data_IF_942923678246
#
_entry.id   IF_942923678246
#
_cell.length_a   1.000
_cell.length_b   1.000
_cell.length_c   1.000
_cell.angle_alpha   90.00
_cell.angle_beta   90.00
_cell.angle_gamma   90.00
#
_symmetry.space_group_name_H-M   'P 1'
#
loop_
_entity.id
_entity.type
_entity.pdbx_description
1 polymer ?
#
# COMPACT_ATOMS: atom_id res chain seq x y z
N UNK A 1 7.72 3.47 -5.90
CA UNK A 1 8.06 2.50 -6.39
C UNK A 1 6.84 1.01 -6.16
N UNK A 2 6.78 0.20 -7.30
CA UNK A 2 5.64 -0.78 -7.13
C UNK A 2 5.63 -1.48 -6.11
N UNK A 3 4.43 -2.19 -5.63
CA UNK A 3 4.42 -2.46 -4.14
C UNK A 3 4.92 -3.93 -3.59
N UNK A 4 5.26 -4.30 -5.00
CA UNK A 4 5.83 -5.24 -5.20
C UNK A 4 7.89 -5.86 -5.50
N UNK A 5 8.05 -4.32 -5.42
CA UNK A 5 9.68 -4.29 -5.69
C UNK A 5 10.05 -4.52 -4.58
N UNK A 6 11.66 -4.96 -4.39
CA UNK A 6 12.26 -4.74 -3.63
C UNK A 6 12.57 -3.96 -2.96
N UNK A 7 12.62 -2.72 -3.62
CA UNK A 7 12.71 -1.36 -2.57
C UNK A 7 11.45 -1.30 -1.91
N UNK A 8 10.50 -1.73 -1.70
CA UNK A 8 9.20 -1.94 -0.91
C UNK A 8 9.12 -3.00 0.05
N UNK A 9 9.83 -4.57 -0.85
CA UNK A 9 9.45 -5.99 0.05
C UNK A 9 10.47 -5.76 1.64
N UNK A 10 11.76 -5.59 1.08
CA UNK A 10 12.63 -5.70 2.09
C UNK A 10 12.53 -4.39 3.38
N UNK A 11 11.11 -3.62 2.89
CA UNK A 11 11.53 -2.50 4.29
C UNK A 11 10.19 -3.50 5.18
N UNK A 12 10.25 -3.05 6.68
CA UNK A 12 9.44 -3.29 7.87
C UNK A 12 8.06 -3.73 7.26
N UNK A 13 7.40 -4.84 7.68
CA UNK A 13 5.85 -5.06 7.92
C UNK A 13 6.07 -4.99 9.35
N UNK A 14 4.23 -4.79 9.55
CA UNK A 14 3.81 -5.24 10.82
C UNK A 14 4.79 -6.46 11.61
N UNK A 15 4.56 -6.71 12.89
CA UNK A 15 4.96 -8.18 13.19
C UNK A 15 4.06 -8.79 13.26
N UNK A 16 3.84 -10.09 13.17
CA UNK A 16 2.55 -10.80 13.48
C UNK A 16 1.95 -10.71 14.51
N UNK A 17 1.09 -10.47 14.82
CA UNK A 17 -0.38 -10.34 15.54
C UNK A 17 -0.27 -8.83 16.52
N UNK A 18 -0.04 -8.36 15.83
CA UNK A 18 0.07 -6.70 15.86
C UNK A 18 -0.38 -5.77 14.78
N UNK A 19 -1.06 -4.54 15.52
CA UNK A 19 -1.60 -3.97 14.91
C UNK A 19 -2.93 -4.67 14.25
N UNK A 20 -3.57 -5.16 14.86
CA UNK A 20 -4.73 -5.69 14.44
C UNK A 20 -6.04 -5.30 14.38
N UNK A 21 -6.23 -4.41 15.09
CA UNK A 21 -7.54 -3.48 15.07
C UNK A 21 -7.49 -2.59 14.14
N UNK A 22 -6.34 -1.67 13.76
CA UNK A 22 -6.37 -0.57 12.89
C UNK A 22 -6.60 -1.53 11.66
N UNK A 23 -5.61 -2.29 10.97
CA UNK A 23 -5.42 -3.40 9.91
C UNK A 23 -6.86 -4.16 9.56
N UNK A 24 -8.05 -4.50 10.51
CA UNK A 24 -8.95 -4.98 10.44
C UNK A 24 -10.10 -3.96 9.95
N UNK A 25 -9.71 -2.71 10.62
CA UNK A 25 -10.80 -1.88 10.49
C UNK A 25 -10.63 -0.97 8.95
N UNK A 26 -9.02 -0.88 8.58
CA UNK A 26 -9.13 -0.46 7.25
C UNK A 26 -9.59 -1.29 6.12
N UNK A 27 -9.41 -3.01 6.43
CA UNK A 27 -9.74 -4.04 5.29
C UNK A 27 -11.10 -3.85 5.39
N UNK A 28 -11.81 -3.86 6.50
CA UNK A 28 -13.52 -3.60 6.50
C UNK A 28 -13.65 -2.30 5.56
N UNK A 29 -13.00 -0.87 5.79
CA UNK A 29 -13.50 -0.08 5.04
C UNK A 29 -13.06 -0.26 3.48
N UNK A 30 -11.80 -1.08 2.96
CA UNK A 30 -12.02 -1.27 1.96
C UNK A 30 -12.82 -1.82 1.57
N UNK A 31 -13.92 -2.91 1.88
CA UNK A 31 -14.35 -3.77 1.40
C UNK A 31 -15.83 -3.45 1.80
N UNK A 32 -16.36 -2.60 2.54
CA UNK A 32 -17.94 -1.87 2.70
C UNK A 32 -18.13 -1.58 1.85
N UNK A 33 -17.84 -1.53 0.71
CA UNK A 33 -18.62 -0.36 -0.66
C UNK A 33 -18.74 1.11 -0.65
N UNK A 34 -18.55 1.72 0.16
CA UNK A 34 -18.86 2.75 0.33
C UNK A 34 -18.65 4.15 -0.77
N UNK A 35 -18.94 5.28 -0.54
CA UNK A 35 -18.36 6.08 -1.97
C UNK A 35 -17.18 6.53 -1.70
N UNK A 36 -16.32 6.29 -0.17
CA UNK A 36 -14.98 6.70 0.68
C UNK A 36 -14.34 6.01 -0.01
N UNK A 37 -13.27 6.82 -1.41
CA UNK A 37 -11.99 5.74 -1.85
C UNK A 37 -10.65 6.36 -1.41
N UNK A 38 -11.02 6.74 -0.20
CA UNK A 38 -9.88 7.28 0.38
C UNK A 38 -9.61 7.59 1.59
N UNK A 39 -8.79 6.31 2.25
CA UNK A 39 -8.81 5.92 3.41
C UNK A 39 -7.29 6.84 4.43
N UNK A 40 -7.62 7.87 5.31
CA UNK A 40 -6.64 9.04 5.73
C UNK A 40 -5.86 7.83 7.22
N UNK A 41 -4.79 7.45 7.02
CA UNK A 41 -4.27 6.78 7.95
C UNK A 41 -3.20 7.77 8.58
N UNK A 42 -3.60 8.76 10.02
CA UNK A 42 -2.88 9.85 9.89
C UNK A 42 -2.40 9.24 11.91
N UNK A 43 -1.12 9.81 12.09
CA UNK A 43 -1.07 10.04 13.78
C UNK A 43 0.43 10.19 13.84
N UNK A 44 0.95 10.30 14.95
CA UNK A 44 2.76 11.35 15.32
C UNK A 44 3.51 10.18 14.15
N UNK A 45 4.96 11.09 14.44
CA UNK A 45 6.01 10.67 13.64
C UNK A 45 6.13 9.46 13.98
N UNK A 46 7.00 8.33 13.49
CA UNK A 46 7.64 6.41 13.95
C UNK A 46 6.24 5.91 14.46
N UNK A 47 5.25 5.85 14.46
CA UNK A 47 4.85 4.78 15.05
C UNK A 47 3.84 3.59 14.27
N UNK A 48 5.01 3.80 13.15
CA UNK A 48 4.34 2.75 12.14
C UNK A 48 3.61 2.53 11.30
N UNK A 49 2.92 3.73 10.55
CA UNK A 49 1.94 4.03 9.69
C UNK A 49 2.29 3.31 8.19
N UNK A 50 3.25 3.65 7.55
CA UNK A 50 3.67 3.02 6.68
C UNK A 50 4.10 1.32 6.40
N UNK A 51 4.13 1.26 8.26
CA UNK A 51 4.28 -0.13 8.08
C UNK A 51 2.88 -0.91 8.24
N UNK A 52 2.18 -0.32 8.27
CA UNK A 52 0.49 -1.30 8.59
C UNK A 52 0.70 -0.61 7.17
N UNK A 53 0.73 -0.20 6.26
CA UNK A 53 -0.05 0.50 4.59
C UNK A 53 1.08 -0.76 4.12
N UNK A 54 2.25 -1.27 4.19
CA UNK A 54 2.69 -2.14 3.77
C UNK A 54 1.85 -3.16 4.14
N UNK A 55 1.62 -3.76 5.20
CA UNK A 55 1.30 -4.77 5.41
C UNK A 55 -0.56 -5.01 4.92
N UNK A 56 -0.76 -4.13 4.78
CA UNK A 56 -2.35 -4.02 4.00
C UNK A 56 -2.06 -4.66 2.45
N UNK A 57 -0.45 -4.01 1.75
CA UNK A 57 -0.95 -3.96 0.34
C UNK A 57 -0.33 -5.45 0.24
N UNK A 58 0.25 -6.22 0.94
CA UNK A 58 0.93 -7.51 1.31
C UNK A 58 -0.98 -8.55 1.50
N UNK A 59 -1.34 -7.78 2.13
CA UNK A 59 -2.50 -8.79 2.47
C UNK A 59 -3.84 -8.75 1.33
N UNK A 60 -3.98 -7.30 0.37
CA UNK A 60 -5.13 -7.23 -0.47
C UNK A 60 -4.25 -7.60 -2.06
N UNK A 61 -2.60 -8.08 -1.67
CA UNK A 61 -2.32 -8.99 -2.75
C UNK A 61 -2.82 -10.01 -3.08
N UNK A 62 -2.49 -10.95 -1.48
CA UNK A 62 -2.73 -12.16 -1.24
C UNK A 62 -4.42 -12.46 -1.72
N UNK A 63 -4.85 -11.21 -0.98
CA UNK A 63 -6.69 -12.03 -1.53
C UNK A 63 -6.93 -11.56 -2.52
N UNK A 64 -5.84 -11.40 -3.67
CA UNK A 64 -6.21 -10.80 -4.92
C UNK A 64 -7.37 -9.41 -5.40
N UNK A 65 -7.42 -8.81 -3.83
CA UNK A 65 -8.10 -7.25 -4.45
C UNK A 65 -7.11 -6.18 -4.70
N UNK A 66 -5.79 -6.52 -4.73
CA UNK A 66 -4.68 -5.41 -4.94
C UNK A 66 -4.40 -5.70 -6.57
N UNK A 67 -5.02 -4.88 -7.37
CA UNK A 67 -4.80 -4.80 -9.20
C UNK A 67 -3.03 -4.02 -9.13
N UNK A 68 -2.91 -2.77 -8.60
CA UNK A 68 -1.86 -2.21 -8.78
C UNK A 68 -1.48 -1.26 -7.80
N UNK A 69 -0.29 -1.45 -7.00
CA UNK A 69 0.01 0.19 -5.98
C UNK A 69 0.91 0.13 -5.87
N UNK A 70 1.35 1.85 -5.81
CA UNK A 70 2.85 2.60 -5.52
C UNK A 70 2.37 2.82 -4.26
N UNK A 71 4.28 2.97 -3.47
CA UNK A 71 4.93 3.38 -2.51
C UNK A 71 5.48 4.96 -2.72
N UNK A 72 5.50 6.06 -2.61
CA UNK A 72 5.87 7.30 -2.32
C UNK A 72 7.08 7.41 -1.63
N UNK A 73 7.51 7.87 -1.49
CA UNK A 73 9.05 8.13 -0.89
C UNK A 73 9.60 9.47 -0.73
N UNK A 74 9.56 10.41 0.08
CA UNK A 74 10.09 12.33 -0.10
C UNK A 74 11.40 11.85 -0.58
N UNK A 75 12.29 11.13 0.66
CA UNK A 75 13.65 11.64 0.54
C UNK A 75 14.21 10.96 -0.67
N UNK A 76 13.62 10.08 -1.64
CA UNK A 76 14.42 8.86 -2.56
C UNK A 76 13.80 9.31 -4.12
N UNK A 77 15.34 10.01 -4.79
CA UNK A 77 14.72 10.62 -6.06
C UNK A 77 13.84 9.43 -7.11
N UNK A 78 12.89 10.03 -7.92
CA UNK A 78 12.37 8.99 -8.80
C UNK A 78 10.97 8.38 -8.21
N UNK A 79 10.99 8.68 -6.62
CA UNK A 79 9.48 8.02 -5.56
C UNK A 79 9.41 9.43 -5.10
N UNK A 80 9.84 10.77 -5.39
CA UNK A 80 9.51 11.71 -4.49
C UNK A 80 7.90 12.60 -5.40
N UNK A 81 7.67 12.19 -6.53
CA UNK A 81 6.92 12.52 -7.43
C UNK A 81 6.63 11.63 -8.49
N UNK A 82 5.51 12.19 -9.41
CA UNK A 82 4.62 11.75 -9.86
C UNK A 82 4.95 10.66 -11.70
N UNK A 83 6.60 11.46 -11.85
CA UNK A 83 7.38 11.13 -13.02
C UNK A 83 7.13 9.18 -13.39
N UNK A 84 7.41 8.63 -12.14
CA UNK A 84 6.93 6.97 -12.05
C UNK A 84 5.55 6.49 -11.82
N UNK A 85 4.94 7.80 -11.18
CA UNK A 85 3.61 7.02 -10.58
C UNK A 85 2.75 6.00 -11.67
N UNK A 86 2.42 6.97 -12.65
CA UNK A 86 1.09 6.58 -13.66
C UNK A 86 1.89 5.29 -14.46
N UNK A 87 3.61 5.34 -15.10
CA UNK A 87 3.82 4.03 -16.13
C UNK A 87 4.03 3.24 -14.82
N UNK A 88 4.16 3.25 -13.68
CA UNK A 88 4.27 1.70 -12.79
C UNK A 88 3.15 1.34 -12.43
N UNK A 89 2.16 2.16 -12.68
CA UNK A 89 0.49 1.50 -12.15
C UNK A 89 -0.02 1.20 -13.46
N UNK A 90 0.55 1.99 -14.94
CA UNK A 90 -0.37 1.09 -15.94
C UNK A 90 0.44 -0.13 -16.13
N UNK A 91 1.67 -0.20 -16.24
CA UNK A 91 2.57 -1.60 -16.31
C UNK A 91 2.00 -2.61 -15.05
N UNK A 92 1.33 -2.71 -14.05
CA UNK A 92 0.83 -3.58 -13.40
C UNK A 92 -0.44 -4.27 -13.89
N UNK A 93 -1.49 -2.74 -14.21
CA UNK A 93 -2.60 -3.24 -14.70
C UNK A 93 -1.75 -4.04 -16.02
N UNK A 94 -1.40 -4.15 -16.85
CA UNK A 94 -1.38 -4.78 -17.92
C UNK A 94 -0.20 -5.96 -17.77
N UNK A 95 -0.06 -6.18 -16.50
CA UNK A 95 0.33 -7.47 -16.02
C UNK A 95 -0.91 -8.53 -15.34
N UNK A 96 -1.68 -7.77 -15.07
CA UNK A 96 -2.96 -8.47 -13.86
C UNK A 96 -4.39 -8.54 -14.69
N UNK A 97 -4.72 -7.53 -15.83
CA UNK A 97 -6.28 -7.08 -16.26
C UNK A 97 -5.57 -7.96 -18.08
N UNK A 98 -6.11 -8.90 -18.56
CA UNK A 98 -5.81 -9.63 -19.94
C UNK A 98 -6.53 -8.76 -20.89
#
# INVERSE_FOLDING_TARGET
ARYDSSEVRDNPKCLKDTRISIRNKIAEWANEGTDENIFWLSGPAGTGKSTIARTLADFFAAENQLVAGYFFKRGEEGRNGTARFFPTIASQLVDKIP
#
